data_IF_828273661416
#
_entry.id   IF_828273661416
#
_cell.length_a   1.000
_cell.length_b   1.000
_cell.length_c   1.000
_cell.angle_alpha   90.00
_cell.angle_beta   90.00
_cell.angle_gamma   90.00
#
_symmetry.space_group_name_H-M   'P 1'
#
loop_
_entity.id
_entity.type
_entity.pdbx_description
1 polymer ?
#
# COMPACT_ATOMS: atom_id res chain seq x y z
N UNK A 1 -2.04 26.56 -8.98
CA UNK A 1 -2.87 25.27 -8.43
C UNK A 1 -1.96 24.66 -8.12
N UNK A 2 -2.08 24.55 -6.43
CA UNK A 2 -0.76 23.97 -5.77
C UNK A 2 -0.92 21.84 -5.64
N UNK A 3 -0.01 21.20 -6.21
CA UNK A 3 -0.04 19.87 -6.26
C UNK A 3 -0.31 19.56 -4.94
N UNK A 4 -1.13 18.60 -4.43
CA UNK A 4 -1.52 17.88 -2.90
C UNK A 4 -0.03 17.50 -2.46
N UNK A 5 0.26 17.59 -1.23
CA UNK A 5 1.82 17.17 -0.66
C UNK A 5 1.49 15.68 -0.88
N UNK A 6 2.26 14.66 -0.93
CA UNK A 6 2.48 13.34 -1.19
C UNK A 6 2.85 12.72 0.35
N UNK A 7 1.55 11.48 0.22
CA UNK A 7 1.15 11.15 1.85
C UNK A 7 2.65 10.44 1.74
N UNK A 8 3.58 10.51 3.06
CA UNK A 8 4.48 9.82 3.55
C UNK A 8 4.20 8.48 4.37
N UNK A 9 2.79 8.16 4.77
CA UNK A 9 2.98 6.93 5.73
C UNK A 9 1.59 6.09 4.82
N UNK A 10 1.54 5.09 4.92
CA UNK A 10 -0.44 3.99 4.91
C UNK A 10 -0.22 3.26 6.05
N UNK A 11 -1.47 3.35 6.44
CA UNK A 11 -1.66 2.86 7.84
C UNK A 11 -3.18 1.91 7.63
N UNK A 12 -3.09 0.58 7.95
CA UNK A 12 -4.04 -0.41 7.86
C UNK A 12 -4.67 -0.66 8.57
N UNK A 13 -6.22 -0.88 9.02
CA UNK A 13 -6.88 -0.65 10.20
C UNK A 13 -7.30 -1.94 9.80
N UNK A 14 -7.58 -3.27 10.64
CA UNK A 14 -7.63 -4.45 10.66
C UNK A 14 -7.14 -5.49 9.42
N UNK A 15 -5.90 -5.29 9.52
CA UNK A 15 -4.49 -5.95 8.95
C UNK A 15 -4.85 -7.10 9.14
N UNK A 16 -5.56 -7.74 9.97
CA UNK A 16 -5.80 -9.42 10.06
C UNK A 16 -6.94 -9.89 9.36
N UNK A 17 -7.55 -8.78 8.60
CA UNK A 17 -9.21 -9.44 8.10
C UNK A 17 -9.35 -9.75 6.86
N UNK A 18 -10.01 -10.45 5.96
CA UNK A 18 -9.99 -11.48 5.24
C UNK A 18 -9.57 -10.68 3.94
N UNK A 19 -9.85 -9.62 3.49
CA UNK A 19 -9.35 -8.32 2.56
C UNK A 19 -8.36 -8.17 2.88
N UNK A 20 -7.69 -8.28 3.61
CA UNK A 20 -5.75 -8.04 3.79
C UNK A 20 -5.62 -8.98 3.16
N UNK A 21 -5.43 -10.15 3.56
CA UNK A 21 -5.15 -11.51 3.37
C UNK A 21 -5.19 -11.24 1.89
N UNK A 22 -6.48 -11.13 1.29
CA UNK A 22 -6.97 -12.15 0.17
C UNK A 22 -6.85 -10.81 -1.20
N UNK A 23 -6.52 -9.63 -0.92
CA UNK A 23 -6.69 -8.47 -1.73
C UNK A 23 -5.08 -7.90 -1.93
N UNK A 24 -5.33 -6.86 -0.49
CA UNK A 24 -4.29 -5.74 -0.15
C UNK A 24 -3.05 -6.39 -0.35
N UNK A 25 -2.40 -7.30 0.62
CA UNK A 25 -1.04 -7.76 0.59
C UNK A 25 -0.93 -8.73 -0.84
N UNK A 26 -1.52 -9.29 -1.74
CA UNK A 26 -1.10 -9.60 -2.85
C UNK A 26 -0.77 -8.12 -3.85
N UNK A 27 -1.67 -7.38 -4.09
CA UNK A 27 -1.59 -6.17 -4.44
C UNK A 27 0.11 -5.32 -4.23
N UNK A 28 0.02 -4.65 -3.28
CA UNK A 28 1.07 -4.13 -2.18
C UNK A 28 2.75 -5.10 -2.78
N UNK A 29 2.65 -6.58 -2.72
CA UNK A 29 3.62 -7.27 -3.18
C UNK A 29 3.69 -7.66 -4.47
N UNK A 30 2.91 -7.19 -4.94
CA UNK A 30 2.91 -6.85 -6.99
C UNK A 30 3.42 -5.46 -7.16
N UNK A 31 3.17 -4.28 -6.40
CA UNK A 31 3.31 -3.24 -6.51
C UNK A 31 5.24 -3.00 -6.15
N UNK A 32 5.63 -3.68 -4.69
CA UNK A 32 7.07 -4.03 -4.23
C UNK A 32 7.57 -4.38 -5.61
N UNK A 33 6.96 -5.60 -6.38
CA UNK A 33 7.70 -6.53 -7.15
C UNK A 33 8.22 -5.68 -8.33
N UNK A 34 7.12 -4.95 -8.97
CA UNK A 34 7.23 -4.14 -10.02
C UNK A 34 7.97 -2.56 -9.98
N UNK A 35 8.47 -2.39 -8.61
CA UNK A 35 9.35 -1.52 -8.25
C UNK A 35 8.49 -0.38 -8.28
N UNK A 36 6.98 -0.06 -8.07
CA UNK A 36 6.15 1.25 -8.23
C UNK A 36 6.39 1.33 -6.33
N UNK A 37 6.61 0.49 -5.46
CA UNK A 37 6.59 0.62 -4.16
C UNK A 37 7.95 0.50 -3.28
N UNK A 38 8.34 2.09 -3.52
CA UNK A 38 10.41 2.02 -2.82
C UNK A 38 10.09 1.50 -1.49
N UNK A 39 9.35 1.73 -0.24
CA UNK A 39 9.14 2.05 1.10
C UNK A 39 9.46 0.62 1.38
N UNK A 40 10.01 0.41 3.07
CA UNK A 40 10.27 -0.39 3.81
C UNK A 40 8.69 -0.65 4.83
#
# INVERSE_FOLDING_TARGET
>A
MTNPPVSDALVFFGISGDLAHKKIFPALYRMVKNGHLTIP
#
